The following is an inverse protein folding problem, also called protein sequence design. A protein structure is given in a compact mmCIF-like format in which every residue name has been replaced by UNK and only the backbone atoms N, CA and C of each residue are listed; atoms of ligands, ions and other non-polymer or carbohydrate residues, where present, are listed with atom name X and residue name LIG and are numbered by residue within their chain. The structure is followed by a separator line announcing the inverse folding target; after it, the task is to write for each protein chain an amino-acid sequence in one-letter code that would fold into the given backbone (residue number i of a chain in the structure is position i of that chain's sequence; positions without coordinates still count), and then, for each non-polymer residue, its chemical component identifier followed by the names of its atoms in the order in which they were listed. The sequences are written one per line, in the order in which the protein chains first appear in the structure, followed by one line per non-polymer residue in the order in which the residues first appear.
data_IF_426857016835
#
_entry.id   IF_426857016835
#
_cell.length_a   1.000
_cell.length_b   1.000
_cell.length_c   1.000
_cell.angle_alpha   90.00
_cell.angle_beta   90.00
_cell.angle_gamma   90.00
#
_symmetry.space_group_name_H-M   'P 1'
#
loop_
_entity.id
_entity.type
_entity.pdbx_description
1 polymer ?
#
# COMPACT_ATOMS: atom_id res chain seq x y z
N UNK A 1 -74.09 -20.16 -18.83
CA UNK A 1 -73.12 -20.68 -17.96
C UNK A 1 -71.92 -20.01 -18.90
N UNK A 2 -70.95 -19.25 -18.51
CA UNK A 2 -69.46 -18.89 -19.25
C UNK A 2 -67.96 -19.24 -18.05
N UNK A 3 -67.85 -20.35 -18.49
CA UNK A 3 -66.20 -20.70 -17.46
C UNK A 3 -65.26 -19.83 -18.24
N UNK A 4 -64.85 -19.21 -17.11
CA UNK A 4 -63.64 -18.57 -17.16
C UNK A 4 -62.50 -19.27 -17.34
N UNK A 5 -61.41 -19.51 -17.66
CA UNK A 5 -59.84 -20.15 -17.66
C UNK A 5 -59.18 -18.96 -17.15
N UNK A 6 -58.79 -19.91 -16.31
CA UNK A 6 -57.25 -18.79 -15.52
C UNK A 6 -56.15 -19.18 -16.35
N UNK A 7 -55.08 -18.55 -16.75
CA UNK A 7 -54.42 -18.81 -17.23
C UNK A 7 -52.96 -18.72 -15.94
N UNK A 8 -52.72 -19.45 -15.78
CA UNK A 8 -51.41 -19.35 -14.63
C UNK A 8 -50.11 -19.10 -15.71
N UNK A 9 -49.22 -17.77 -15.51
CA UNK A 9 -48.06 -18.00 -16.03
C UNK A 9 -47.10 -17.84 -15.04
N UNK A 10 -46.20 -18.96 -15.50
CA UNK A 10 -44.97 -19.27 -14.73
C UNK A 10 -43.54 -18.34 -14.88
N UNK A 11 -43.44 -17.62 -13.71
CA UNK A 11 -42.13 -16.61 -14.00
C UNK A 11 -41.24 -17.39 -14.18
N UNK A 12 -40.32 -17.59 -14.85
CA UNK A 12 -38.83 -18.54 -14.67
C UNK A 12 -38.11 -17.35 -14.44
N UNK A 13 -37.07 -17.12 -13.09
CA UNK A 13 -36.27 -16.33 -12.70
C UNK A 13 -35.27 -17.13 -13.17
N UNK A 14 -34.22 -16.57 -13.80
CA UNK A 14 -32.83 -17.17 -14.54
C UNK A 14 -32.08 -16.39 -13.00
N UNK A 15 -31.58 -17.38 -11.73
CA UNK A 15 -30.36 -16.92 -11.23
C UNK A 15 -28.99 -16.95 -11.85
N UNK A 16 -28.67 -15.83 -12.14
CA UNK A 16 -27.16 -15.15 -12.92
C UNK A 16 -26.32 -15.56 -11.48
N UNK A 17 -25.47 -16.52 -11.99
CA UNK A 17 -24.33 -16.86 -10.83
C UNK A 17 -23.68 -15.75 -10.81
N UNK A 18 -23.68 -15.39 -9.73
CA UNK A 18 -22.97 -14.00 -9.13
C UNK A 18 -21.20 -14.77 -9.08
N UNK A 19 -20.18 -14.43 -10.51
CA UNK A 19 -19.17 -14.24 -10.62
C UNK A 19 -18.24 -13.54 -9.22
N UNK A 20 -17.74 -14.64 -8.17
CA UNK A 20 -17.10 -14.41 -7.11
C UNK A 20 -15.42 -13.73 -7.88
N UNK A 21 -15.69 -12.30 -7.96
CA UNK A 21 -14.24 -11.65 -8.44
C UNK A 21 -13.30 -12.23 -7.79
N UNK A 22 -12.65 -12.99 -8.16
CA UNK A 22 -11.36 -13.50 -7.26
C UNK A 22 -10.44 -12.67 -7.47
N UNK A 23 -9.35 -12.25 -6.04
CA UNK A 23 -8.79 -11.38 -6.32
C UNK A 23 -7.65 -11.66 -7.42
N UNK A 24 -6.59 -10.57 -8.41
CA UNK A 24 -5.66 -11.11 -9.21
C UNK A 24 -5.07 -11.98 -8.61
N UNK A 25 -4.48 -12.61 -9.35
CA UNK A 25 -3.10 -13.36 -9.04
C UNK A 25 -2.01 -12.87 -8.56
N UNK A 26 -1.04 -12.79 -7.94
CA UNK A 26 0.38 -12.14 -7.97
C UNK A 26 0.94 -12.38 -9.18
N UNK A 27 2.63 -12.20 -9.09
CA UNK A 27 3.88 -12.20 -10.35
C UNK A 27 4.26 -13.27 -9.83
N UNK A 28 4.11 -13.44 -8.28
CA UNK A 28 5.13 -14.33 -8.17
C UNK A 28 4.44 -16.09 -7.14
N UNK A 29 5.50 -17.11 -7.44
CA UNK A 29 5.07 -18.19 -7.09
C UNK A 29 5.14 -18.20 -5.24
N UNK A 30 4.38 -18.86 -4.47
CA UNK A 30 3.67 -19.13 -2.87
C UNK A 30 5.48 -19.66 -2.61
N UNK A 31 6.10 -19.99 -3.32
CA UNK A 31 7.26 -20.69 -2.90
C UNK A 31 8.52 -19.41 -2.36
N UNK A 32 8.56 -18.69 -3.78
CA UNK A 32 9.38 -16.82 -3.80
C UNK A 32 8.51 -16.20 -2.78
N UNK A 33 7.43 -16.34 -2.47
CA UNK A 33 6.87 -15.48 -1.22
C UNK A 33 7.21 -16.10 0.02
N UNK A 34 7.09 -17.19 0.47
CA UNK A 34 7.83 -18.05 1.45
C UNK A 34 9.19 -17.52 1.86
N UNK A 35 9.86 -17.71 0.65
CA UNK A 35 11.21 -17.38 1.02
C UNK A 35 11.88 -15.69 1.18
N UNK A 36 11.46 -15.00 0.63
CA UNK A 36 11.27 -13.67 0.53
C UNK A 36 10.32 -13.32 2.33
N UNK A 37 9.81 -13.44 2.89
CA UNK A 37 9.16 -13.54 4.27
C UNK A 37 10.18 -13.91 5.20
N UNK A 38 10.85 -15.47 5.11
CA UNK A 38 11.57 -15.94 5.73
C UNK A 38 12.93 -15.19 6.00
N UNK A 39 12.98 -14.40 4.90
CA UNK A 39 14.54 -13.65 4.97
C UNK A 39 14.12 -12.28 6.15
N UNK A 40 13.43 -11.70 6.52
CA UNK A 40 12.88 -10.99 7.03
C UNK A 40 13.53 -11.27 8.37
N UNK A 41 14.41 -10.84 9.17
CA UNK A 41 15.15 -10.12 10.20
C UNK A 41 14.13 -10.89 11.50
N UNK A 42 14.46 -11.29 12.95
CA UNK A 42 13.64 -11.04 14.17
C UNK A 42 13.14 -9.79 14.48
N UNK A 43 11.84 -9.37 15.00
CA UNK A 43 11.72 -7.78 15.68
C UNK A 43 12.70 -7.77 16.60
N UNK A 44 12.61 -6.52 16.84
CA UNK A 44 13.72 -6.02 18.14
C UNK A 44 12.82 -6.53 19.35
N UNK A 45 13.97 -7.30 20.03
CA UNK A 45 13.31 -7.47 21.81
C UNK A 45 13.27 -6.83 22.57
N UNK A 46 11.63 -7.49 23.00
CA UNK A 46 11.30 -6.12 24.16
C UNK A 46 12.06 -5.63 25.04
N UNK A 47 11.99 -4.75 25.05
CA UNK A 47 13.04 -3.72 26.39
C UNK A 47 14.44 -3.78 25.54
N UNK A 48 14.94 -4.01 24.66
CA UNK A 48 16.03 -3.81 24.30
C UNK A 48 16.66 -2.47 23.64
N UNK A 49 17.28 -2.03 23.39
CA UNK A 49 18.05 -0.61 22.93
C UNK A 49 17.42 -0.28 21.65
N UNK A 50 17.12 -1.12 21.10
CA UNK A 50 16.23 -0.81 19.36
C UNK A 50 14.82 -1.25 19.61
N UNK A 51 13.98 -1.32 20.32
CA UNK A 51 12.70 -1.15 21.10
C UNK A 51 12.78 0.10 21.50
N UNK A 52 13.71 -0.19 22.94
CA UNK A 52 13.43 1.25 23.10
C UNK A 52 13.25 2.88 22.32
N UNK A 53 14.06 3.09 21.24
CA UNK A 53 14.62 3.46 20.57
C UNK A 53 13.16 3.97 19.79
N UNK A 54 12.95 2.77 19.36
CA UNK A 54 11.54 2.97 18.74
C UNK A 54 9.81 3.32 19.08
N UNK A 55 9.95 2.96 20.07
CA UNK A 55 8.80 3.72 20.97
C UNK A 55 9.25 5.09 21.95
N UNK A 56 10.72 5.56 21.89
CA UNK A 56 10.77 6.76 21.31
C UNK A 56 10.63 7.71 20.87
N UNK A 57 11.39 7.06 19.95
CA UNK A 57 10.50 7.94 17.89
C UNK A 57 9.42 8.00 18.00
N UNK A 58 8.34 6.94 18.51
CA UNK A 58 6.70 6.65 17.78
C UNK A 58 6.44 8.12 18.93
N UNK A 59 6.89 8.44 20.50
CA UNK A 59 6.07 8.87 20.84
C UNK A 59 6.39 10.81 20.61
N UNK A 60 7.83 10.92 19.95
CA UNK A 60 8.12 11.58 19.41
C UNK A 60 6.84 12.17 18.53
N UNK A 61 6.38 11.58 17.50
CA UNK A 61 5.49 11.46 16.71
C UNK A 61 4.27 11.87 16.91
N UNK A 62 4.02 12.31 18.19
CA UNK A 62 2.68 12.65 18.88
C UNK A 62 2.79 14.48 18.47
N UNK A 63 3.59 14.71 18.18
CA UNK A 63 4.06 16.47 18.07
C UNK A 63 2.86 16.67 16.49
N UNK A 64 2.74 15.57 15.88
CA UNK A 64 2.20 16.02 14.44
C UNK A 64 1.01 15.43 14.23
N UNK A 65 0.30 15.51 15.85
CA UNK A 65 -0.97 14.89 15.32
C UNK A 65 -2.19 15.93 15.12
N UNK A 66 -2.90 16.07 13.97
CA UNK A 66 -3.80 17.23 13.50
C UNK A 66 -2.63 18.18 12.90
N UNK A 67 -1.47 17.98 12.31
CA UNK A 67 -0.97 19.22 11.62
C UNK A 67 -1.08 18.60 9.79
N UNK A 68 -0.84 19.01 8.99
CA UNK A 68 -0.58 18.75 7.73
C UNK A 68 0.02 17.40 7.47
N UNK A 69 1.19 16.90 7.97
CA UNK A 69 1.67 15.79 8.42
C UNK A 69 0.79 15.11 8.34
N UNK A 70 0.12 15.11 9.42
CA UNK A 70 -0.71 13.87 10.04
C UNK A 70 -2.19 13.45 8.84
N UNK A 71 -2.37 15.04 8.37
CA UNK A 71 -3.40 14.87 6.93
C UNK A 71 -2.81 14.22 6.16
N UNK A 72 -1.86 14.24 5.43
CA UNK A 72 -0.72 13.52 4.24
C UNK A 72 -0.60 11.87 5.10
N UNK A 73 -0.40 11.84 6.18
CA UNK A 73 -0.27 10.31 6.72
C UNK A 73 -1.85 9.84 6.25
N UNK A 74 -3.22 10.81 6.42
CA UNK A 74 -4.06 9.84 6.84
C UNK A 74 -3.94 9.44 4.83
N UNK A 75 -3.98 9.86 4.01
CA UNK A 75 -3.99 10.00 2.73
C UNK A 75 -3.29 8.84 2.17
N UNK A 76 -1.59 8.50 3.02
CA UNK A 76 -1.01 7.36 2.48
C UNK A 76 -1.20 6.12 2.86
N UNK A 77 -2.17 5.90 4.20
CA UNK A 77 -3.19 5.04 4.42
C UNK A 77 -3.71 4.10 3.39
N UNK A 78 -4.48 5.01 2.50
CA UNK A 78 -5.04 4.27 1.43
C UNK A 78 -4.13 3.51 0.40
N UNK A 79 -4.22 2.57 0.39
CA UNK A 79 -3.53 1.49 -0.56
C UNK A 79 -3.93 0.68 -2.03
N UNK A 80 -5.19 0.46 -1.82
CA UNK A 80 -5.93 0.34 -3.23
C UNK A 80 -5.15 1.00 -4.23
N UNK A 81 -4.57 0.10 -5.53
CA UNK A 81 -4.28 0.68 -6.50
C UNK A 81 -5.00 1.68 -6.98
N UNK A 82 -5.67 1.55 -7.20
CA UNK A 82 -6.76 2.78 -8.03
C UNK A 82 -6.36 4.19 -7.57
N UNK A 83 -6.26 4.24 -6.47
CA UNK A 83 -6.27 5.12 -5.59
C UNK A 83 -4.88 5.80 -5.31
N UNK A 84 -4.04 4.81 -4.82
CA UNK A 84 -2.58 4.98 -4.52
C UNK A 84 -1.58 5.48 -5.58
N UNK A 85 -2.32 5.29 -6.66
CA UNK A 85 -1.30 5.78 -8.07
C UNK A 85 -1.65 7.13 -7.82
N UNK A 86 -2.37 7.97 -7.24
CA UNK A 86 -2.78 9.47 -6.89
C UNK A 86 -1.46 10.08 -5.45
N UNK A 87 -0.40 9.54 -4.66
CA UNK A 87 0.23 9.49 -4.05
C UNK A 87 1.43 9.50 -5.36
N UNK A 88 1.71 9.28 -6.63
CA UNK A 88 2.44 10.02 -7.02
C UNK A 88 2.96 10.85 -7.60
N UNK A 89 1.66 11.61 -8.32
CA UNK A 89 1.21 12.60 -8.96
C UNK A 89 1.82 13.67 -9.05
N UNK A 90 2.30 14.02 -7.42
CA UNK A 90 3.04 15.56 -7.22
C UNK A 90 4.89 15.10 -7.21
N UNK A 91 5.26 14.17 -7.51
CA UNK A 91 6.41 13.57 -7.35
C UNK A 91 6.87 13.48 -8.95
N UNK A 92 5.96 13.09 -10.27
CA UNK A 92 6.35 12.93 -10.93
C UNK A 92 5.83 14.10 -12.03
N UNK A 93 4.91 15.14 -11.19
CA UNK A 93 4.67 16.14 -11.85
C UNK A 93 3.95 15.96 -12.99
N UNK A 94 2.70 15.23 -13.02
CA UNK A 94 1.52 14.88 -13.81
C UNK A 94 0.61 13.60 -12.87
N UNK A 95 -0.48 14.01 -13.47
CA UNK A 95 -1.71 13.05 -12.82
C UNK A 95 -1.82 12.02 -13.67
N UNK A 96 -1.90 10.73 -12.67
CA UNK A 96 -2.23 9.59 -13.08
C UNK A 96 -3.63 9.16 -12.79
N UNK A 97 -4.22 8.26 -13.71
CA UNK A 97 -5.64 8.14 -13.29
C UNK A 97 -5.95 6.53 -13.48
N UNK A 98 -6.83 6.30 -12.78
CA UNK A 98 -6.90 4.65 -12.65
C UNK A 98 -7.74 4.33 -14.54
N UNK A 99 -8.74 5.20 -14.83
CA UNK A 99 -9.09 5.25 -15.84
C UNK A 99 -8.40 5.25 -17.60
N UNK A 100 -7.35 6.06 -17.15
CA UNK A 100 -6.37 6.54 -18.28
C UNK A 100 -5.05 5.27 -18.30
N UNK A 101 -4.73 4.42 -17.20
CA UNK A 101 -3.24 3.52 -16.43
C UNK A 101 -4.21 2.46 -16.15
N UNK A 102 -5.23 1.94 -16.63
CA UNK A 102 -5.66 0.66 -16.51
C UNK A 102 -4.63 -0.78 -16.50
N UNK A 103 -3.23 -0.76 -17.26
CA UNK A 103 -2.58 -1.28 -17.46
C UNK A 103 -1.66 -1.31 -15.77
N UNK A 104 -1.47 -0.17 -15.60
CA UNK A 104 -0.34 0.67 -14.50
C UNK A 104 -0.99 0.07 -13.04
N UNK A 105 -2.59 -0.05 -13.03
CA UNK A 105 -3.34 -0.32 -11.91
C UNK A 105 -3.39 -1.65 -11.63
N UNK A 106 -3.53 -2.44 -12.84
CA UNK A 106 -3.36 -4.10 -13.10
C UNK A 106 -1.96 -4.54 -11.99
N UNK A 107 -1.10 -3.74 -12.68
CA UNK A 107 0.82 -4.23 -12.13
C UNK A 107 0.45 -4.13 -10.50
N UNK A 108 0.01 -2.72 -10.25
CA UNK A 108 -0.01 -2.30 -8.99
C UNK A 108 -1.10 -3.23 -8.25
N UNK A 109 -1.81 -3.98 -8.43
CA UNK A 109 -2.83 -5.16 -7.57
C UNK A 109 -2.04 -6.44 -7.68
N UNK A 110 -1.44 -7.05 -8.64
CA UNK A 110 -0.10 -8.20 -8.42
C UNK A 110 0.53 -7.90 -7.61
N UNK A 111 1.69 -6.68 -7.36
CA UNK A 111 2.31 -6.10 -6.48
C UNK A 111 2.13 -6.08 -5.41
N UNK A 112 0.70 -5.26 -5.30
CA UNK A 112 0.01 -5.43 -3.86
C UNK A 112 -0.25 -7.18 -3.26
N UNK A 113 -0.68 -7.69 -3.86
CA UNK A 113 -0.60 -9.15 -3.26
C UNK A 113 -0.05 -10.13 -2.75
N UNK A 114 1.27 -9.89 -4.07
CA UNK A 114 2.26 -10.64 -3.81
C UNK A 114 3.07 -9.65 -2.16
N UNK A 115 3.44 -8.47 -2.16
CA UNK A 115 3.95 -7.96 -1.09
C UNK A 115 3.14 -8.30 0.31
N UNK A 116 1.53 -7.74 -0.04
CA UNK A 116 1.04 -7.84 1.44
C UNK A 116 1.14 -9.56 2.17
N UNK A 117 1.34 -10.24 1.15
CA UNK A 117 1.39 -11.84 1.32
C UNK A 117 2.69 -12.22 1.82
N UNK A 118 3.54 -11.99 1.27
CA UNK A 118 4.73 -11.66 1.90
C UNK A 118 5.37 -11.07 3.22
N UNK A 119 4.35 -9.93 3.69
CA UNK A 119 4.47 -9.10 4.80
C UNK A 119 3.84 -10.35 6.07
N UNK A 120 2.41 -10.58 5.51
CA UNK A 120 1.73 -11.57 6.38
C UNK A 120 2.48 -12.87 6.49
N UNK A 121 3.08 -13.87 6.04
CA UNK A 121 3.98 -14.69 6.02
C UNK A 121 4.99 -14.32 7.18
N UNK A 122 5.59 -13.16 6.86
CA UNK A 122 6.75 -12.53 8.16
C UNK A 122 5.89 -12.61 9.66
N UNK A 123 4.91 -11.60 9.29
CA UNK A 123 4.06 -11.14 10.62
C UNK A 123 3.87 -12.58 11.56
N UNK A 124 3.35 -13.68 10.72
CA UNK A 124 3.33 -14.77 11.73
C UNK A 124 3.97 -15.00 12.44
N UNK A 125 5.36 -14.93 12.39
CA UNK A 125 6.40 -15.08 13.51
C UNK A 125 6.69 -14.07 14.68
N UNK A 126 5.98 -12.53 14.23
CA UNK A 126 6.57 -11.61 15.18
C UNK A 126 4.69 -11.43 15.67
N UNK A 127 4.72 -11.13 16.90
CA UNK A 127 4.13 -10.38 17.96
C UNK A 127 4.18 -8.95 18.79
N UNK A 128 5.15 -8.27 17.50
CA UNK A 128 4.81 -6.96 18.26
C UNK A 128 3.71 -6.05 18.22
N UNK A 129 3.32 -5.27 19.55
CA UNK A 129 2.08 -4.89 19.53
C UNK A 129 2.28 -3.54 18.32
N UNK A 130 0.77 -3.28 18.27
CA UNK A 130 1.65 -1.73 17.18
C UNK A 130 1.64 -0.51 18.36
N UNK A 131 1.68 0.50 17.93
CA UNK A 131 1.97 1.56 18.71
C UNK A 131 0.42 2.10 19.41
N UNK A 132 -0.75 1.81 18.49
CA UNK A 132 -2.12 2.28 19.11
C UNK A 132 -2.38 0.96 19.81
N UNK A 133 -1.97 -0.25 19.62
CA UNK A 133 -2.59 -1.30 20.48
C UNK A 133 -1.80 -1.40 21.98
N UNK A 134 -0.44 -0.87 22.05
CA UNK A 134 -0.05 -0.54 23.90
C UNK A 134 -0.65 0.51 24.06
N UNK A 135 -1.29 1.31 23.36
CA UNK A 135 -1.89 2.80 24.34
C UNK A 135 -3.49 2.84 23.48
N UNK A 136 -4.46 2.30 24.35
CA UNK A 136 -5.44 2.62 23.87
C UNK A 136 -6.00 3.77 23.35
N UNK A 137 -5.48 4.36 24.51
CA UNK A 137 -5.97 6.16 24.13
C UNK A 137 -5.15 6.88 22.97
N UNK A 138 -4.16 6.19 22.25
CA UNK A 138 -3.38 6.83 21.51
C UNK A 138 -4.19 6.98 19.91
N UNK A 139 -4.34 8.02 19.10
CA UNK A 139 -5.09 8.11 18.12
C UNK A 139 -4.12 7.60 16.56
N UNK A 140 -4.94 7.07 15.93
CA UNK A 140 -4.73 7.21 14.51
C UNK A 140 -4.87 7.67 13.44
N UNK A 141 -4.29 8.12 12.42
CA UNK A 141 -4.67 8.97 11.06
C UNK A 141 -5.68 8.39 10.27
N UNK A 142 -6.07 7.11 10.90
CA UNK A 142 -7.20 6.33 10.09
C UNK A 142 -8.41 5.51 11.26
N UNK A 143 -9.43 5.35 11.07
CA UNK A 143 -10.10 4.56 11.70
C UNK A 143 -9.51 3.11 11.92
N UNK A 144 -9.34 2.62 12.67
CA UNK A 144 -8.38 1.54 13.37
C UNK A 144 -9.83 0.44 14.45
N UNK A 145 -10.00 -0.50 13.75
CA UNK A 145 -10.77 -1.93 14.29
C UNK A 145 -10.24 -2.26 15.71
N UNK A 146 -10.87 -3.01 16.16
CA UNK A 146 -9.87 -3.54 17.61
C UNK A 146 -8.88 -4.74 17.39
N UNK A 147 -9.14 -5.43 15.83
CA UNK A 147 -8.48 -6.62 15.49
C UNK A 147 -7.62 -5.45 14.82
N UNK A 148 -7.76 -4.55 14.39
CA UNK A 148 -6.41 -4.18 13.75
C UNK A 148 -5.08 -3.34 14.59
N UNK A 149 -6.26 -3.13 16.17
CA UNK A 149 -5.00 -2.61 17.15
C UNK A 149 -4.72 -3.81 17.77
N UNK A 150 -4.97 -4.99 17.23
CA UNK A 150 -4.45 -6.15 18.53
C UNK A 150 -3.75 -7.09 17.15
N UNK A 151 -3.66 -6.48 15.86
CA UNK A 151 -2.70 -7.09 14.88
C UNK A 151 -1.90 -6.78 14.98
N UNK A 152 -0.17 -7.93 14.64
CA UNK A 152 1.02 -7.16 15.06
C UNK A 152 1.82 -6.41 13.72
N UNK A 153 2.87 -5.48 14.71
CA UNK A 153 3.13 -4.43 13.99
C UNK A 153 4.49 -4.74 13.37
N UNK A 154 5.09 -5.49 12.65
CA UNK A 154 6.76 -6.05 12.54
C UNK A 154 6.44 -7.36 11.69
N UNK A 155 6.66 -7.37 10.35
CA UNK A 155 7.40 -5.75 9.55
C UNK A 155 6.20 -5.07 9.36
N UNK A 156 6.08 -3.71 8.64
CA UNK A 156 5.20 -2.93 8.18
C UNK A 156 4.81 -3.48 6.62
N UNK A 157 3.92 -3.82 6.49
CA UNK A 157 3.15 -4.13 5.30
C UNK A 157 2.50 -3.26 4.15
N UNK A 158 2.47 -1.82 4.84
CA UNK A 158 1.92 -0.80 4.17
C UNK A 158 3.13 -0.03 3.64
N UNK A 159 4.19 -0.32 4.90
CA UNK A 159 5.66 0.11 4.08
C UNK A 159 6.28 -0.91 2.91
N UNK A 160 6.21 -2.09 3.24
CA UNK A 160 6.07 -3.20 2.12
C UNK A 160 5.73 -2.97 0.84
N UNK A 161 4.08 -2.58 0.63
CA UNK A 161 3.45 -2.17 -0.57
C UNK A 161 4.56 -0.80 -1.22
N UNK A 162 3.99 0.33 -0.16
CA UNK A 162 4.74 1.18 -0.16
C UNK A 162 5.94 1.47 -0.77
N UNK A 163 6.82 0.68 -0.70
CA UNK A 163 8.12 0.32 -1.21
C UNK A 163 7.87 -0.25 -2.37
N UNK A 164 7.78 -1.35 -2.80
CA UNK A 164 7.28 -2.31 -3.81
C UNK A 164 6.65 -0.90 -4.78
N UNK A 165 5.40 -0.26 -4.38
CA UNK A 165 4.93 0.19 -5.89
C UNK A 165 6.05 1.56 -6.38
N UNK A 166 7.08 2.55 -4.85
CA UNK A 166 7.85 3.02 -5.30
C UNK A 166 8.99 2.63 -6.45
N UNK A 167 9.24 1.25 -6.36
CA UNK A 167 10.26 0.58 -6.88
C UNK A 167 9.30 0.33 -8.39
N UNK A 168 8.34 -0.10 -8.43
CA UNK A 168 7.58 -0.22 -9.84
C UNK A 168 7.33 1.32 -10.79
N UNK A 169 6.94 2.21 -10.49
CA UNK A 169 6.99 3.11 -10.42
C UNK A 169 8.30 4.05 -10.92
N UNK A 170 9.56 3.87 -10.65
CA UNK A 170 10.64 4.04 -10.48
C UNK A 170 11.12 3.38 -12.00
N UNK A 171 10.98 1.73 -12.24
CA UNK A 171 11.09 1.12 -13.57
C UNK A 171 10.26 1.47 -14.61
N UNK A 172 9.20 1.93 -14.50
CA UNK A 172 8.34 2.56 -15.50
C UNK A 172 8.41 3.63 -15.97
N UNK A 173 9.41 4.79 -15.24
CA UNK A 173 9.66 6.04 -15.36
C UNK A 173 10.89 6.13 -14.56
N UNK A 174 11.82 5.56 -15.57
CA UNK A 174 13.26 6.31 -14.96
C UNK A 174 13.66 7.82 -14.53
N UNK A 175 13.00 8.45 -15.38
CA UNK A 175 13.33 9.81 -15.29
C UNK A 175 13.05 10.31 -13.70
N UNK A 176 12.16 9.95 -13.16
CA UNK A 176 11.79 10.15 -12.00
C UNK A 176 11.60 9.27 -10.87
N UNK A 177 12.63 8.07 -11.08
CA UNK A 177 13.05 7.25 -10.26
C UNK A 177 13.16 7.55 -9.01
N UNK A 178 14.05 8.23 -8.75
CA UNK A 178 14.00 9.29 -7.51
C UNK A 178 13.24 9.77 -6.55
N UNK A 179 12.20 10.50 -7.26
CA UNK A 179 10.95 10.56 -6.57
C UNK A 179 10.07 9.72 -6.31
N UNK A 180 9.92 8.70 -7.24
CA UNK A 180 9.01 7.60 -7.18
C UNK A 180 9.30 6.84 -5.83
N UNK A 181 10.57 6.37 -5.51
CA UNK A 181 11.32 5.63 -4.80
C UNK A 181 10.99 6.46 -3.14
N UNK A 182 11.01 7.55 -3.52
CA UNK A 182 10.81 8.47 -1.98
C UNK A 182 9.90 8.53 -1.63
N UNK A 183 8.47 8.79 -2.83
CA UNK A 183 7.04 8.82 -2.29
C UNK A 183 6.82 6.99 -1.78
N UNK A 184 7.11 5.89 -2.27
CA UNK A 184 7.55 4.86 -1.16
C UNK A 184 7.78 5.01 0.22
N UNK A 185 8.52 5.84 0.33
CA UNK A 185 9.01 5.43 1.44
C UNK A 185 8.47 6.26 2.26
N UNK A 186 7.70 7.95 1.87
CA UNK A 186 7.32 8.62 2.89
C UNK A 186 5.58 7.60 3.12
N UNK A 187 5.19 6.87 2.38
CA UNK A 187 3.96 6.07 2.46
C UNK A 187 4.57 5.29 3.87
N UNK A 188 5.95 4.91 4.17
CA UNK A 188 6.08 4.00 5.46
C UNK A 188 6.23 5.10 6.32
N UNK A 189 6.92 6.17 6.39
CA UNK A 189 7.11 7.05 7.53
C UNK A 189 5.94 7.55 7.72
N UNK A 190 4.68 7.81 6.77
CA UNK A 190 3.29 7.89 7.29
C UNK A 190 2.54 6.86 8.38
N UNK A 191 3.08 5.83 8.10
CA UNK A 191 2.88 4.58 8.98
C UNK A 191 2.97 5.06 10.56
N UNK A 192 4.50 5.11 10.32
CA UNK A 192 4.82 5.53 12.01
C UNK A 192 3.94 7.19 12.35
N UNK A 193 4.06 8.19 11.73
CA UNK A 193 2.91 9.34 11.45
C UNK A 193 1.52 9.11 12.15
N UNK A 194 0.98 7.72 11.76
CA UNK A 194 -0.09 7.47 12.40
C UNK A 194 -0.48 6.56 13.59
N UNK A 195 0.83 6.09 14.07
CA UNK A 195 0.76 5.58 15.51
C UNK A 195 0.41 3.63 14.89
N UNK A 196 0.78 3.60 13.58
CA UNK A 196 0.41 2.23 13.41
C UNK A 196 1.85 1.25 13.48
N UNK A 197 2.46 1.72 13.31
CA UNK A 197 4.54 0.90 12.94
C UNK A 197 5.19 1.65 13.71
N UNK A 198 6.34 1.17 14.29
CA UNK A 198 7.35 1.99 14.76
C UNK A 198 8.58 2.16 14.19
N UNK A 199 9.72 2.68 13.73
CA UNK A 199 10.91 2.65 12.51
C UNK A 199 11.13 1.34 12.17
N UNK A 200 11.56 0.68 13.43
CA UNK A 200 12.23 -0.56 12.63
C UNK A 200 11.15 -1.31 12.11
N UNK A 201 9.95 -1.64 12.17
CA UNK A 201 8.85 -2.03 11.49
C UNK A 201 8.71 -1.87 9.90
N UNK A 202 8.90 -0.31 9.66
CA UNK A 202 8.95 0.40 8.29
C UNK A 202 9.89 0.21 7.30
N UNK A 203 11.25 -0.06 8.00
CA UNK A 203 13.04 -0.12 7.65
C UNK A 203 12.43 -1.99 7.20
N UNK A 204 12.44 -2.26 8.07
CA UNK A 204 12.04 -4.07 7.59
C UNK A 204 11.12 -4.48 6.67
N UNK A 205 10.15 -3.45 6.51
CA UNK A 205 8.68 -3.37 5.93
C UNK A 205 9.59 -3.07 4.22
N UNK A 206 9.93 -1.99 3.75
CA UNK A 206 11.01 -1.14 2.88
C UNK A 206 11.68 -1.97 2.59
N UNK A 207 12.57 -2.71 3.24
CA UNK A 207 13.67 -3.96 2.32
C UNK A 207 12.74 -5.02 1.79
N UNK A 208 11.54 -5.32 2.47
CA UNK A 208 11.18 -6.92 2.23
C UNK A 208 10.36 -6.23 0.88
N UNK A 209 9.66 -4.82 0.86
CA UNK A 209 9.27 -4.09 -0.57
C UNK A 209 10.41 -4.08 -1.82
N UNK A 210 11.11 -4.24 -1.05
CA UNK A 210 12.47 -4.16 -2.39
C UNK A 210 12.45 -5.26 -3.05
N UNK A 211 12.65 -6.16 -1.94
CA UNK A 211 12.97 -7.46 -2.25
C UNK A 211 12.26 -7.88 -3.25
N UNK A 212 11.01 -7.86 -2.58
CA UNK A 212 9.46 -8.56 -3.57
C UNK A 212 9.40 -7.91 -4.97
N UNK A 213 9.82 -6.93 -4.84
CA UNK A 213 9.77 -5.92 -6.78
C UNK A 213 10.65 -6.64 -6.90
N UNK A 214 12.40 -6.51 -6.82
CA UNK A 214 13.28 -7.20 -7.20
C UNK A 214 12.75 -8.78 -7.92
N UNK A 215 12.24 -9.55 -7.42
CA UNK A 215 11.51 -10.70 -8.01
C UNK A 215 10.62 -10.46 -9.03
N UNK A 216 9.78 -9.94 -9.06
CA UNK A 216 8.23 -9.30 -9.84
C UNK A 216 9.65 -8.85 -10.96
N UNK A 217 10.17 -7.90 -11.00
CA UNK A 217 10.85 -7.42 -12.46
C UNK A 217 11.68 -8.42 -13.05
N UNK A 218 11.78 -9.76 -12.77
CA UNK A 218 12.26 -10.70 -13.54
C UNK A 218 11.57 -11.85 -14.05
N UNK A 219 10.37 -11.70 -13.56
CA UNK A 219 9.47 -12.11 -14.68
C UNK A 219 9.02 -11.80 -15.92
N UNK A 220 8.48 -12.50 -16.54
CA UNK A 220 8.02 -12.27 -18.05
C UNK A 220 6.64 -11.67 -18.09
N UNK A 221 6.05 -11.71 -17.29
CA UNK A 221 4.32 -11.43 -17.07
C UNK A 221 4.86 -9.77 -16.64
N UNK A 222 5.66 -9.74 -15.76
CA UNK A 222 6.09 -8.26 -15.49
C UNK A 222 6.87 -7.67 -16.38
N UNK A 223 7.67 -7.88 -17.07
CA UNK A 223 8.17 -7.61 -18.73
C UNK A 223 6.72 -6.97 -19.29
N UNK A 224 6.46 -7.59 -19.90
CA UNK A 224 5.08 -8.20 -20.78
C UNK A 224 4.10 -6.44 -20.44
N UNK A 225 3.83 -6.47 -19.37
CA UNK A 225 3.15 -5.96 -18.57
C UNK A 225 3.42 -4.20 -18.57
N UNK A 226 4.89 -4.04 -18.54
CA UNK A 226 5.63 -2.70 -18.25
C UNK A 226 5.32 -2.37 -19.78
N UNK A 227 5.49 -2.72 -21.01
CA UNK A 227 5.97 -2.40 -21.97
C UNK A 227 4.36 -1.13 -22.12
N UNK A 228 3.46 -2.05 -21.84
CA UNK A 228 2.05 -1.23 -21.75
C UNK A 228 1.81 -0.15 -20.80
N UNK A 229 2.09 -0.51 -19.92
CA UNK A 229 2.31 0.71 -18.50
C UNK A 229 3.23 1.78 -18.74
N UNK A 230 3.83 1.82 -19.34
CA UNK A 230 5.41 2.86 -19.80
C UNK A 230 4.33 3.53 -20.89
N UNK A 231 3.60 3.17 -22.11
CA UNK A 231 3.00 4.32 -22.71
C UNK A 231 1.94 4.80 -22.33
N UNK A 232 1.27 3.85 -20.97
CA UNK A 232 0.19 4.82 -20.31
C UNK A 232 0.46 6.01 -19.66
N UNK A 233 2.03 5.80 -19.00
CA UNK A 233 2.44 6.91 -18.04
C UNK A 233 3.16 7.56 -19.31
N UNK A 234 3.24 7.17 -20.40
CA UNK A 234 3.92 8.39 -21.12
C UNK A 234 2.29 9.32 -21.51
N UNK A 235 1.40 8.85 -21.96
CA UNK A 235 0.18 9.47 -22.41
C UNK A 235 -0.05 10.41 -21.64
N UNK A 236 -0.32 10.17 -19.65
CA UNK A 236 -0.40 10.86 -18.81
C UNK A 236 0.28 12.07 -18.69
N UNK A 237 1.84 11.90 -18.64
CA UNK A 237 3.03 13.29 -18.85
C UNK A 237 2.39 13.86 -19.85
N UNK A 238 2.02 13.27 -21.41
CA UNK A 238 2.03 14.15 -22.25
C UNK A 238 0.91 15.20 -22.18
N UNK A 239 -0.78 14.56 -21.39
CA UNK A 239 -1.65 15.21 -21.19
C UNK A 239 -1.34 16.35 -20.09
N UNK A 240 -0.63 16.46 -19.56
CA UNK A 240 0.18 17.75 -18.99
C UNK A 240 -0.60 17.66 -17.62
N UNK A 241 -1.77 17.14 -17.27
CA UNK A 241 -2.72 17.47 -16.08
C UNK A 241 -2.09 17.36 -14.47
N UNK A 242 -2.30 17.86 -13.84
CA UNK A 242 -1.57 18.22 -12.05
C UNK A 242 -2.61 17.83 -11.48
N UNK A 243 -2.10 17.75 -9.87
CA UNK A 243 -3.05 17.48 -8.91
C UNK A 243 -2.92 18.76 -8.48
N UNK A 244 -4.21 18.68 -8.00
CA UNK A 244 -4.35 20.54 -6.76
C UNK A 244 -3.99 20.34 -5.78
N UNK A 245 -3.58 18.88 -5.54
CA UNK A 245 -2.92 18.67 -3.97
C UNK A 245 -1.20 19.01 -4.10
N UNK A 246 -0.99 19.53 -5.10
CA UNK A 246 0.81 19.60 -4.77
C UNK A 246 1.31 20.18 -3.82
N UNK A 247 0.64 21.55 -3.76
CA UNK A 247 1.05 22.55 -2.92
C UNK A 247 1.19 22.11 -1.32
N UNK A 248 -0.22 21.40 -1.12
CA UNK A 248 -0.23 21.04 0.21
C UNK A 248 0.40 19.52 0.80
N UNK A 249 0.59 18.90 -0.12
CA UNK A 249 1.68 17.91 -0.02
C UNK A 249 2.94 18.13 0.38
N UNK A 250 3.62 19.24 -0.93
CA UNK A 250 5.00 19.52 -0.19
C UNK A 250 4.65 20.57 0.71
N UNK A 251 4.16 21.23 1.49
CA UNK A 251 4.08 21.89 2.63
C UNK A 251 4.08 21.06 4.00
N UNK A 252 3.16 19.63 3.67
CA UNK A 252 3.47 18.55 4.72
C UNK A 252 4.73 17.90 5.14
N UNK A 253 5.40 18.10 3.60
CA UNK A 253 6.88 16.65 3.67
C UNK A 253 8.27 17.60 3.93
N UNK A 254 7.24 19.35 3.97
CA UNK A 254 8.88 20.16 4.57
C UNK A 254 8.69 20.20 5.99
N UNK A 255 7.53 19.75 6.46
CA UNK A 255 7.66 19.30 8.20
C UNK A 255 8.37 18.31 8.84
N UNK A 256 9.36 19.18 9.64
CA UNK A 256 10.47 18.50 9.94
C UNK A 256 9.73 16.86 11.20
N UNK A 257 10.57 15.92 10.77
CA UNK A 257 10.28 15.11 11.46
C UNK A 257 10.52 15.05 13.14
N UNK A 258 10.19 14.93 14.34
CA UNK A 258 10.82 15.30 15.85
C UNK A 258 11.73 14.37 16.55
#
# INVERSE_FOLDING_TARGET
MTRAGLILAAAFAFAVPAVAQQSPAGYLEADTIQTLADAVPPMPIAGSPQDQADIAASDRLRALENTDRWMLATRHAELRPSLALGHFDCALGFRLTAGESPRLVSILERVMHDANEAAEQAKARARRPRPVGADPERPACQVVSAAGRASPSYPSGSATVGAAYGEVIAALDPSDAAAATRIGHEIGVSRMVCAMHYPSDVTEGETLGKAVFLRIAATEDFQADAVVAREEITRARAAGLTSPACAAERAALATPLP
#
